data_IF_589472254638
#
_entry.id   IF_589472254638
#
_cell.length_a   1.000
_cell.length_b   1.000
_cell.length_c   1.000
_cell.angle_alpha   90.00
_cell.angle_beta   90.00
_cell.angle_gamma   90.00
#
_symmetry.space_group_name_H-M   'P 1'
#
loop_
_entity.id
_entity.type
_entity.pdbx_description
1 polymer ?
#
# COMPACT_ATOMS: atom_id res chain seq x y z
N UNK A 1 -51.76 25.11 -58.87
CA UNK A 1 -51.04 24.00 -58.50
C UNK A 1 -50.34 23.72 -57.11
N UNK A 2 -50.79 22.59 -56.33
CA UNK A 2 -50.11 22.12 -55.02
C UNK A 2 -48.12 22.43 -55.64
N UNK A 3 -48.08 22.41 -53.82
CA UNK A 3 -47.82 21.83 -52.66
C UNK A 3 -47.56 22.62 -51.49
N UNK A 4 -47.56 21.87 -49.99
CA UNK A 4 -47.36 21.81 -49.21
C UNK A 4 -45.62 21.82 -48.75
N UNK A 5 -45.31 22.35 -47.61
CA UNK A 5 -44.25 21.46 -46.94
C UNK A 5 -44.56 22.17 -45.48
N UNK A 6 -43.71 21.01 -44.23
CA UNK A 6 -44.43 21.91 -42.70
C UNK A 6 -43.01 22.28 -42.19
N UNK A 7 -43.50 23.43 -41.24
CA UNK A 7 -42.69 23.93 -40.22
C UNK A 7 -41.52 22.85 -39.26
N UNK A 8 -40.21 22.87 -39.43
CA UNK A 8 -39.90 22.22 -37.94
C UNK A 8 -38.69 23.18 -37.49
N UNK A 9 -39.53 23.54 -36.42
CA UNK A 9 -38.33 24.04 -35.02
C UNK A 9 -37.73 23.11 -34.63
N UNK A 10 -36.42 23.51 -34.57
CA UNK A 10 -34.95 22.57 -33.76
C UNK A 10 -35.09 23.57 -32.28
N UNK A 11 -35.79 22.77 -30.99
CA UNK A 11 -35.43 23.70 -29.92
C UNK A 11 -33.82 22.37 -29.39
N UNK A 12 -33.01 23.21 -29.07
CA UNK A 12 -32.07 23.21 -28.66
C UNK A 12 -32.22 23.08 -26.73
N UNK A 13 -31.39 21.87 -26.76
CA UNK A 13 -31.88 21.05 -25.03
C UNK A 13 -30.69 21.38 -24.77
N UNK A 14 -30.07 22.23 -24.15
CA UNK A 14 -28.48 22.24 -23.19
C UNK A 14 -28.60 21.05 -22.31
N UNK A 15 -27.99 20.56 -22.10
CA UNK A 15 -27.86 19.46 -21.56
C UNK A 15 -26.74 19.66 -20.57
N UNK A 16 -26.74 20.31 -19.06
CA UNK A 16 -25.57 20.47 -18.08
C UNK A 16 -25.58 19.36 -17.53
N UNK A 17 -24.29 18.81 -17.93
CA UNK A 17 -23.34 17.87 -17.20
C UNK A 17 -22.78 18.28 -15.63
N UNK A 18 -23.81 17.52 -15.01
CA UNK A 18 -23.77 17.87 -13.47
C UNK A 18 -22.24 16.98 -13.37
N UNK A 19 -21.25 17.30 -13.07
CA UNK A 19 -20.25 16.08 -12.29
C UNK A 19 -20.53 15.81 -11.34
N UNK A 20 -20.47 14.22 -11.08
CA UNK A 20 -21.41 13.26 -9.96
C UNK A 20 -19.50 13.58 -9.28
N UNK A 21 -19.38 14.30 -8.10
CA UNK A 21 -18.62 13.80 -7.38
C UNK A 21 -18.67 12.38 -6.42
N UNK A 22 -18.69 11.48 -7.12
CA UNK A 22 -18.67 10.38 -5.80
C UNK A 22 -17.63 10.60 -5.29
N UNK A 23 -17.88 10.87 -3.80
CA UNK A 23 -16.90 10.58 -3.05
C UNK A 23 -16.70 9.19 -2.61
N UNK A 24 -15.82 8.76 -2.86
CA UNK A 24 -15.58 7.18 -2.38
C UNK A 24 -15.49 7.02 -0.74
N UNK A 25 -16.55 6.91 0.11
CA UNK A 25 -16.36 7.12 1.50
C UNK A 25 -15.51 5.44 1.73
N UNK A 26 -13.73 5.94 2.31
CA UNK A 26 -12.90 5.04 2.86
C UNK A 26 -13.89 4.41 3.59
N UNK A 27 -14.19 3.15 3.65
CA UNK A 27 -14.62 1.92 4.59
C UNK A 27 -13.19 2.07 4.91
N UNK A 28 -12.81 2.03 6.30
CA UNK A 28 -12.14 1.73 7.57
C UNK A 28 -11.69 0.66 7.05
N UNK A 29 -10.62 -0.10 6.43
CA UNK A 29 -10.29 -1.71 6.17
C UNK A 29 -9.05 -2.00 6.28
N UNK A 30 -8.94 -2.91 7.45
CA UNK A 30 -7.35 -3.46 7.33
C UNK A 30 -6.97 -4.06 6.16
N UNK A 31 -6.30 -3.06 5.30
CA UNK A 31 -5.65 -3.59 4.14
C UNK A 31 -4.46 -3.96 4.51
N UNK A 32 -4.22 -5.64 3.77
CA UNK A 32 -3.04 -6.60 4.15
C UNK A 32 -2.05 -6.40 2.21
N UNK A 33 -0.80 -6.44 2.60
CA UNK A 33 0.12 -7.02 2.33
C UNK A 33 1.02 -7.62 1.93
N UNK A 34 1.88 -8.19 1.16
CA UNK A 34 2.72 -9.88 1.16
C UNK A 34 3.80 -8.74 0.50
N UNK A 35 5.22 -9.16 0.87
CA UNK A 35 5.67 -8.30 0.12
C UNK A 35 7.38 -9.50 -0.02
N UNK A 36 8.28 -9.21 -0.84
CA UNK A 36 9.04 -10.06 -1.02
C UNK A 36 10.35 -9.18 -1.39
N UNK A 37 11.16 -9.47 -0.70
CA UNK A 37 12.80 -8.45 -0.93
C UNK A 37 13.38 -9.67 -1.41
N UNK A 38 13.84 -9.06 -2.67
CA UNK A 38 14.75 -9.87 -3.38
C UNK A 38 16.32 -9.21 -3.15
N UNK A 39 17.71 -10.23 -3.34
CA UNK A 39 18.74 -9.35 -3.24
C UNK A 39 19.98 -9.59 -3.92
N UNK A 40 20.09 -8.25 -4.60
CA UNK A 40 20.43 -7.71 -6.22
C UNK A 40 22.13 -7.76 -6.04
N UNK A 41 22.34 -7.34 -4.80
CA UNK A 41 24.00 -7.53 -4.95
C UNK A 41 24.35 -7.28 -3.22
N UNK A 42 25.58 -7.77 -3.28
CA UNK A 42 26.24 -7.70 -1.80
C UNK A 42 26.21 -9.60 -1.65
N UNK A 43 26.58 -9.88 -0.15
CA UNK A 43 27.07 -11.44 -0.08
C UNK A 43 25.58 -12.47 -0.15
N UNK A 44 24.71 -11.39 0.16
CA UNK A 44 23.34 -12.45 -0.16
C UNK A 44 22.90 -12.17 -1.22
N UNK A 45 23.14 -11.81 -2.45
CA UNK A 45 22.60 -11.91 -4.09
C UNK A 45 22.11 -13.12 -4.50
N UNK A 46 21.13 -13.16 -4.78
CA UNK A 46 20.33 -14.25 -5.08
C UNK A 46 19.64 -14.95 -4.16
N UNK A 47 19.23 -13.96 -3.01
CA UNK A 47 18.26 -14.85 -1.90
C UNK A 47 17.18 -13.99 -1.93
N UNK A 48 16.65 -14.20 -1.37
CA UNK A 48 14.49 -13.84 -1.27
C UNK A 48 14.20 -14.13 0.23
N UNK A 49 13.46 -13.42 0.49
CA UNK A 49 12.90 -13.15 1.66
C UNK A 49 11.67 -12.36 1.65
N UNK A 50 10.27 -13.50 2.65
CA UNK A 50 9.34 -13.05 2.44
C UNK A 50 8.52 -12.28 3.55
N UNK A 51 7.74 -11.38 3.48
CA UNK A 51 6.60 -10.62 4.73
C UNK A 51 5.14 -10.82 4.58
N UNK A 52 4.61 -9.83 5.31
CA UNK A 52 3.27 -9.40 5.45
C UNK A 52 3.13 -8.23 6.69
N UNK A 53 2.60 -6.97 5.95
CA UNK A 53 2.59 -5.98 6.65
C UNK A 53 1.11 -5.69 6.40
N UNK A 54 0.11 -5.06 7.85
CA UNK A 54 -1.12 -4.57 7.52
C UNK A 54 -1.66 -3.26 8.15
N UNK A 55 -2.93 -2.68 7.74
CA UNK A 55 -2.83 -1.54 8.73
C UNK A 55 -4.07 -0.85 8.47
N UNK A 56 -4.49 -0.14 9.07
CA UNK A 56 -6.07 0.28 9.14
C UNK A 56 -6.00 1.66 8.35
N UNK A 57 -6.15 1.89 7.22
CA UNK A 57 -6.61 3.01 5.76
C UNK A 57 -7.48 3.94 6.68
N UNK A 58 -8.13 3.72 7.50
CA UNK A 58 -9.15 5.11 8.08
C UNK A 58 -8.71 6.00 8.13
N UNK A 59 -7.11 6.29 8.78
CA UNK A 59 -6.74 7.79 9.21
C UNK A 59 -5.72 8.52 8.02
N UNK A 60 -5.83 7.06 6.41
CA UNK A 60 -5.06 7.85 5.45
C UNK A 60 -6.23 9.00 4.65
N UNK A 61 -5.74 10.25 4.32
CA UNK A 61 -6.40 11.10 3.23
C UNK A 61 -6.05 11.07 2.25
N UNK A 62 -5.14 10.68 1.77
CA UNK A 62 -4.64 9.64 0.02
C UNK A 62 -3.87 10.93 -0.42
N UNK A 63 -3.42 12.09 0.40
CA UNK A 63 -2.83 13.14 -0.37
C UNK A 63 -1.47 13.49 0.14
N UNK A 64 -0.52 13.78 -0.49
CA UNK A 64 0.61 14.54 0.33
C UNK A 64 1.42 13.52 0.53
N UNK A 65 2.57 13.24 1.81
CA UNK A 65 3.31 12.70 2.46
C UNK A 65 2.29 12.67 3.92
N UNK A 66 1.90 11.03 4.13
CA UNK A 66 1.30 10.30 5.20
C UNK A 66 2.42 9.29 6.09
N UNK A 67 2.05 9.08 7.29
CA UNK A 67 3.04 8.34 7.86
C UNK A 67 2.16 7.64 9.04
N UNK A 68 2.31 5.96 8.73
CA UNK A 68 1.27 5.14 9.85
C UNK A 68 2.26 4.30 10.64
N UNK A 69 2.44 4.36 11.87
CA UNK A 69 2.99 3.56 12.70
C UNK A 69 2.55 2.54 13.76
N UNK A 70 2.69 1.81 14.98
CA UNK A 70 2.26 0.89 15.26
C UNK A 70 0.97 1.01 16.04
N UNK A 71 0.88 2.10 16.88
CA UNK A 71 -0.63 3.58 17.36
C UNK A 71 -1.19 3.24 16.35
N UNK A 72 -0.79 3.15 14.96
CA UNK A 72 -2.28 3.75 13.99
C UNK A 72 -2.34 2.23 13.55
N UNK A 73 -2.56 1.09 14.19
CA UNK A 73 -3.03 -0.27 13.19
C UNK A 73 -1.75 -1.09 12.95
N UNK A 74 -0.51 -0.42 12.04
CA UNK A 74 0.91 -0.95 11.42
C UNK A 74 0.86 -2.46 12.28
N UNK A 75 0.97 -3.22 11.59
CA UNK A 75 1.38 -4.50 11.97
C UNK A 75 2.33 -5.53 10.71
N UNK A 76 3.43 -6.00 11.07
CA UNK A 76 4.24 -6.76 10.39
C UNK A 76 4.99 -7.82 10.73
N UNK A 77 5.19 -8.78 9.75
CA UNK A 77 6.21 -10.26 10.24
C UNK A 77 7.06 -9.74 8.87
N UNK A 78 7.80 -10.74 9.06
CA UNK A 78 9.30 -10.72 8.19
C UNK A 78 9.89 -12.04 8.75
N UNK A 79 10.11 -13.18 7.27
CA UNK A 79 10.82 -14.07 7.77
C UNK A 79 12.13 -14.01 7.31
N UNK A 80 13.17 -14.02 8.05
CA UNK A 80 14.06 -13.46 7.48
C UNK A 80 15.69 -14.91 8.16
N UNK A 81 16.06 -15.47 7.19
CA UNK A 81 17.28 -16.83 7.78
C UNK A 81 16.10 -17.68 8.42
N UNK A 82 14.90 -17.60 8.34
CA UNK A 82 14.26 -18.86 9.20
C UNK A 82 13.38 -18.53 10.15
N UNK A 83 13.76 -16.91 10.66
CA UNK A 83 13.07 -16.17 12.08
C UNK A 83 12.30 -15.30 11.28
N UNK A 84 11.23 -15.32 12.32
CA UNK A 84 10.59 -14.26 12.32
C UNK A 84 10.79 -13.29 13.24
N UNK A 85 10.48 -12.06 12.62
CA UNK A 85 10.58 -10.78 13.18
C UNK A 85 9.41 -10.25 13.15
N UNK A 86 9.30 -9.17 14.05
CA UNK A 86 7.75 -8.75 13.96
C UNK A 86 7.94 -7.05 14.16
N UNK A 87 7.35 -6.82 14.63
CA UNK A 87 7.21 -4.81 15.14
C UNK A 87 7.80 -4.37 16.37
N UNK A 88 8.03 -5.21 17.56
CA UNK A 88 8.79 -5.42 18.52
C UNK A 88 10.05 -5.62 18.20
N UNK A 89 10.24 -6.38 17.06
CA UNK A 89 12.11 -6.59 16.48
C UNK A 89 12.50 -5.35 16.19
N UNK A 90 12.26 -4.10 15.76
CA UNK A 90 12.53 -3.03 15.46
C UNK A 90 12.99 -2.58 16.36
N UNK A 91 14.37 -2.49 16.04
CA UNK A 91 15.32 -1.38 16.73
C UNK A 91 15.12 0.06 17.24
N UNK A 92 14.24 0.41 17.08
CA UNK A 92 14.04 1.90 17.32
C UNK A 92 12.52 1.46 18.07
N UNK A 93 11.71 0.19 18.31
CA UNK A 93 10.37 0.16 18.67
C UNK A 93 10.30 1.08 20.03
N UNK A 94 9.38 1.38 20.61
CA UNK A 94 8.29 1.07 19.81
C UNK A 94 8.05 2.13 18.48
N UNK A 95 8.69 3.19 18.44
CA UNK A 95 8.63 4.84 17.68
C UNK A 95 9.06 4.06 16.19
N UNK A 96 9.17 3.05 15.44
CA UNK A 96 9.41 2.08 14.56
C UNK A 96 8.95 0.87 14.69
N UNK A 97 8.35 -0.14 13.52
CA UNK A 97 8.07 0.48 12.46
C UNK A 97 6.96 1.72 11.81
N UNK A 98 7.51 2.13 10.45
CA UNK A 98 6.76 3.29 9.87
C UNK A 98 6.61 3.02 8.82
N UNK A 99 4.76 3.08 7.98
CA UNK A 99 4.73 3.29 6.65
C UNK A 99 4.48 4.25 6.06
N UNK A 100 5.59 4.44 5.20
CA UNK A 100 5.22 5.87 4.80
C UNK A 100 4.60 5.83 3.01
N UNK A 101 3.22 7.09 3.06
CA UNK A 101 2.73 6.53 1.94
C UNK A 101 3.20 8.76 0.98
N UNK A 102 2.94 8.39 0.33
CA UNK A 102 2.95 9.78 -0.56
C UNK A 102 2.04 9.64 -1.95
N UNK A 103 0.72 10.25 -1.79
CA UNK A 103 -0.17 10.83 -2.56
C UNK A 103 -0.99 9.22 -2.81
N UNK A 104 -1.23 8.49 -1.46
CA UNK A 104 -2.28 7.70 -1.10
C UNK A 104 -1.85 6.24 -1.68
N UNK A 105 -0.01 6.31 -1.93
CA UNK A 105 1.04 5.09 -2.29
C UNK A 105 1.59 5.02 -1.44
N UNK A 106 1.83 3.59 -1.75
CA UNK A 106 3.17 2.89 -0.33
C UNK A 106 4.35 3.59 -1.09
N UNK A 107 5.12 4.52 0.00
CA UNK A 107 6.47 4.87 -0.58
C UNK A 107 7.31 4.14 0.08
N UNK A 108 7.48 3.80 1.17
CA UNK A 108 7.80 3.04 1.80
C UNK A 108 7.72 2.22 2.97
N UNK A 109 8.19 1.36 3.86
CA UNK A 109 8.00 0.71 4.86
C UNK A 109 9.47 0.58 5.55
N UNK A 110 9.62 1.39 6.58
CA UNK A 110 10.71 1.74 7.29
C UNK A 110 10.59 0.56 8.54
N UNK A 111 11.50 -0.52 8.24
CA UNK A 111 11.56 -1.58 9.45
C UNK A 111 13.20 -1.95 9.72
N UNK A 112 13.47 -1.91 10.84
CA UNK A 112 15.33 -2.35 10.97
C UNK A 112 15.24 -2.97 11.91
N UNK A 113 15.69 -4.27 11.44
CA UNK A 113 15.83 -5.46 12.54
C UNK A 113 17.86 -5.36 12.34
N UNK A 114 18.36 -5.88 13.68
CA UNK A 114 19.50 -5.42 13.59
C UNK A 114 20.76 -6.63 14.06
N UNK A 115 21.98 -6.69 13.50
CA UNK A 115 22.75 -5.90 14.49
C UNK A 115 23.15 -4.51 13.50
N UNK A 116 23.60 -4.06 12.52
CA UNK A 116 23.69 -3.44 11.96
C UNK A 116 23.22 -2.13 11.05
N UNK A 117 23.61 -0.98 11.20
CA UNK A 117 22.88 0.19 10.45
C UNK A 117 21.68 -0.12 9.63
N UNK A 118 21.05 1.31 9.63
CA UNK A 118 19.61 1.44 9.55
C UNK A 118 19.64 1.70 7.29
N UNK A 119 18.84 0.53 6.93
CA UNK A 119 18.51 0.23 5.92
C UNK A 119 17.24 0.39 5.55
N UNK A 120 17.09 1.42 5.11
CA UNK A 120 15.55 1.27 4.19
C UNK A 120 15.50 0.40 3.03
N UNK A 121 14.88 -0.72 3.31
CA UNK A 121 14.81 -1.48 2.17
C UNK A 121 14.46 -1.20 0.86
N UNK A 122 13.35 0.09 1.04
CA UNK A 122 12.47 0.12 -0.11
C UNK A 122 13.51 0.61 -1.32
N UNK A 123 13.56 -0.57 -2.28
CA UNK A 123 14.36 0.28 -3.71
C UNK A 123 15.78 0.86 -4.27
N UNK A 124 16.04 0.60 -3.16
CA UNK A 124 17.70 1.13 -2.71
C UNK A 124 18.34 0.22 -3.54
N UNK A 125 19.68 0.28 -4.15
CA UNK A 125 20.79 -0.22 -4.95
C UNK A 125 20.65 -1.77 -4.12
N UNK A 126 20.76 -2.64 -4.76
CA UNK A 126 21.16 -4.44 -4.10
C UNK A 126 19.75 -5.14 -3.23
N UNK A 127 18.92 -4.25 -3.31
CA UNK A 127 17.37 -4.63 -2.96
C UNK A 127 16.36 -4.65 -4.04
N UNK A 128 15.20 -5.23 -4.48
CA UNK A 128 14.46 -4.83 -5.32
C UNK A 128 13.09 -5.63 -4.15
N UNK A 129 12.20 -4.77 -3.70
CA UNK A 129 10.82 -5.11 -3.66
C UNK A 129 9.32 -5.25 -3.62
N UNK A 130 8.93 -6.35 -4.38
CA UNK A 130 7.83 -6.99 -4.54
C UNK A 130 6.73 -6.89 -3.48
N UNK A 131 5.13 -6.04 -4.23
CA UNK A 131 4.10 -5.73 -3.55
C UNK A 131 3.61 -6.57 -3.84
N UNK A 132 2.53 -7.66 -2.84
CA UNK A 132 0.91 -8.02 -3.48
C UNK A 132 -0.11 -7.91 -3.05
N UNK A 133 -0.89 -6.97 -3.21
CA UNK A 133 -2.07 -6.48 -2.28
C UNK A 133 -3.12 -8.20 -2.13
N UNK A 134 -2.91 -8.59 -0.97
CA UNK A 134 -3.70 -9.67 -0.42
C UNK A 134 -4.96 -9.59 -0.65
N UNK A 135 -5.66 -10.59 -1.50
CA UNK A 135 -7.21 -10.66 -1.56
C UNK A 135 -8.08 -11.10 -0.27
N UNK A 136 -8.78 -10.72 0.16
CA UNK A 136 -9.75 -11.57 1.30
C UNK A 136 -9.33 -13.12 0.93
N UNK A 137 -9.25 -13.75 2.26
CA UNK A 137 -8.85 -15.77 2.00
C UNK A 137 -7.67 -15.83 1.41
N UNK A 138 -6.58 -15.36 1.35
CA UNK A 138 -5.17 -16.18 0.96
C UNK A 138 -4.06 -16.37 2.33
N UNK A 139 -3.88 -16.95 2.60
CA UNK A 139 -2.70 -17.34 3.79
C UNK A 139 -1.50 -16.70 3.81
N UNK A 140 -0.70 -16.60 4.21
CA UNK A 140 0.82 -16.77 4.32
C UNK A 140 1.56 -17.52 4.91
N UNK A 141 2.31 -18.86 4.37
CA UNK A 141 2.16 -19.59 5.16
C UNK A 141 3.64 -19.21 6.79
N UNK A 142 4.27 -18.52 6.70
CA UNK A 142 5.54 -18.27 7.35
C UNK A 142 5.03 -17.27 8.72
N UNK A 143 4.18 -16.67 8.58
CA UNK A 143 3.51 -15.77 9.65
C UNK A 143 1.99 -16.30 10.39
N UNK A 144 1.84 -17.18 10.10
CA UNK A 144 0.00 -17.65 10.78
C UNK A 144 0.41 -18.19 12.25
N UNK A 145 1.86 -17.88 13.45
CA UNK A 145 1.70 -18.33 14.49
C UNK A 145 1.35 -16.57 15.21
N UNK A 146 0.19 -16.04 15.23
CA UNK A 146 0.15 -15.24 16.76
C UNK A 146 -1.20 -15.40 17.18
#
# INVERSE_FOLDING_TARGET
MLNLFPKFSVALATAALGAAITSIQAQASIVTYDFTVNVTQGSLAGQSYSGTFSYDDSTLKGTGVEKLGIEQGLTICMNYFGRNYTEASDRDYPKFPTLVFENGEINQLDFWVQPQNRVVWWNLPGWEVKLSKRQAGSDVANCQER
#
